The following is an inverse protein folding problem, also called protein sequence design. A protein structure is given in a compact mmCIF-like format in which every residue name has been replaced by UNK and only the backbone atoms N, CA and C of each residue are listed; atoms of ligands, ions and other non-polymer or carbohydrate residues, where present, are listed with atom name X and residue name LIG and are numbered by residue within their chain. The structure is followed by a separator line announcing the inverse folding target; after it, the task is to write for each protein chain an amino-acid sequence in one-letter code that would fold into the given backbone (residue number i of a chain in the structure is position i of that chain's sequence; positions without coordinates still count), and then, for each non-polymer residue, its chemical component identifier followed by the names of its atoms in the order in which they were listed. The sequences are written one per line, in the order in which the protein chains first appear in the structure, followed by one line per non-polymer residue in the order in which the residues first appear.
data_IF_783406546949
#
_entry.id   IF_783406546949
#
_cell.length_a   1.000
_cell.length_b   1.000
_cell.length_c   1.000
_cell.angle_alpha   90.00
_cell.angle_beta   90.00
_cell.angle_gamma   90.00
#
_symmetry.space_group_name_H-M   'P 1'
#
loop_
_entity.id
_entity.type
_entity.pdbx_description
1 polymer ?
#
# COMPACT_ATOMS: atom_id res chain seq x y z
N UNK A 1 25.90 19.55 35.45
CA UNK A 1 24.88 18.70 34.41
C UNK A 1 24.96 19.10 33.24
N UNK A 2 25.41 18.20 32.22
CA UNK A 2 24.93 18.88 30.91
C UNK A 2 23.59 18.35 30.50
N UNK A 3 22.77 18.59 29.41
CA UNK A 3 21.98 18.34 28.99
C UNK A 3 22.35 16.85 28.05
N UNK A 4 21.07 15.89 28.27
CA UNK A 4 21.63 15.08 27.20
C UNK A 4 20.71 15.49 26.22
N UNK A 5 20.82 15.44 24.94
CA UNK A 5 20.24 15.67 23.56
C UNK A 5 20.23 14.20 23.32
N UNK A 6 19.07 13.63 23.33
CA UNK A 6 18.76 12.23 22.82
C UNK A 6 18.70 12.84 21.08
N UNK A 7 19.52 12.66 20.74
CA UNK A 7 19.09 12.83 18.82
C UNK A 7 18.40 11.65 18.67
N UNK A 8 17.08 11.82 18.12
CA UNK A 8 16.25 10.90 17.95
C UNK A 8 16.55 10.45 15.65
N UNK A 9 17.82 9.42 16.17
CA UNK A 9 18.17 8.86 14.48
C UNK A 9 17.02 8.37 14.16
N UNK A 10 16.45 8.91 12.99
CA UNK A 10 15.57 8.02 12.05
C UNK A 10 15.91 7.37 11.18
N UNK A 11 15.92 6.09 11.55
CA UNK A 11 16.70 5.21 10.26
C UNK A 11 16.03 5.18 8.91
N UNK A 12 17.08 5.13 7.95
CA UNK A 12 17.14 5.12 6.41
C UNK A 12 15.84 4.18 6.02
N UNK A 13 14.96 4.88 4.88
CA UNK A 13 13.80 3.84 4.81
C UNK A 13 14.54 2.47 3.81
N UNK A 14 14.09 1.64 4.34
CA UNK A 14 14.49 -0.18 4.10
C UNK A 14 13.51 -0.03 2.72
N UNK A 15 14.15 -0.72 1.82
CA UNK A 15 14.57 -1.09 0.36
C UNK A 15 13.58 -2.40 0.22
N UNK A 16 12.74 -2.82 0.00
CA UNK A 16 12.52 -4.48 -0.32
C UNK A 16 12.16 -5.35 -1.65
N UNK A 17 12.70 -5.93 -1.60
CA UNK A 17 12.15 -7.06 -2.79
C UNK A 17 11.30 -7.40 -2.72
N UNK A 18 9.84 -7.40 -3.14
CA UNK A 18 8.85 -7.81 -2.91
C UNK A 18 8.68 -9.31 -3.76
N UNK A 19 8.01 -10.23 -3.16
CA UNK A 19 7.96 -11.71 -3.67
C UNK A 19 6.59 -11.71 -3.60
N UNK A 20 5.62 -12.13 -4.57
CA UNK A 20 4.16 -12.08 -4.79
C UNK A 20 4.06 -13.23 -5.36
N UNK A 21 2.63 -13.92 -4.40
CA UNK A 21 2.34 -15.46 -4.65
C UNK A 21 0.56 -15.11 -4.58
N UNK A 22 0.54 -15.63 -5.59
CA UNK A 22 -1.08 -15.22 -6.14
C UNK A 22 -1.73 -16.24 -7.00
N UNK A 23 -3.53 -16.22 -6.27
CA UNK A 23 -4.36 -17.08 -7.02
C UNK A 23 -4.95 -16.36 -7.68
N UNK A 24 -6.26 -16.71 -8.64
CA UNK A 24 -7.18 -16.09 -8.56
C UNK A 24 -8.27 -15.41 -7.75
N UNK A 25 -8.33 -15.58 -6.12
CA UNK A 25 -8.50 -15.52 -5.58
C UNK A 25 -7.98 -14.73 -4.25
N UNK A 26 -6.76 -15.09 -3.92
CA UNK A 26 -5.91 -15.34 -3.02
C UNK A 26 -4.48 -14.64 -2.79
N UNK A 27 -4.07 -13.78 -2.24
CA UNK A 27 -2.43 -13.18 -2.27
C UNK A 27 -1.83 -14.02 -0.59
N UNK A 28 -0.17 -13.61 -1.10
CA UNK A 28 0.07 -13.57 -0.08
C UNK A 28 1.55 -12.72 -0.51
N UNK A 29 2.24 -12.09 0.35
CA UNK A 29 3.45 -11.25 0.00
C UNK A 29 4.50 -11.48 0.88
N UNK A 30 5.43 -11.88 0.49
CA UNK A 30 7.08 -11.84 1.41
C UNK A 30 7.85 -10.88 1.38
N UNK A 31 8.61 -10.05 1.89
CA UNK A 31 8.97 -8.90 2.13
C UNK A 31 10.86 -9.31 2.15
N UNK A 32 11.73 -9.01 1.34
CA UNK A 32 13.26 -9.56 1.30
C UNK A 32 13.60 -7.82 1.59
N UNK A 33 14.84 -7.94 2.50
CA UNK A 33 15.63 -6.80 2.96
C UNK A 33 16.34 -6.67 1.71
N UNK A 34 16.33 -5.73 0.63
CA UNK A 34 17.29 -5.58 -0.21
C UNK A 34 18.87 -5.14 -0.11
N UNK A 35 18.72 -4.39 1.62
CA UNK A 35 19.99 -4.00 2.30
C UNK A 35 21.15 -5.24 2.41
N UNK A 36 20.60 -6.20 2.94
CA UNK A 36 21.21 -7.53 3.56
C UNK A 36 20.74 -8.67 2.46
N UNK A 37 22.58 -8.78 2.33
CA UNK A 37 22.56 -10.18 1.05
C UNK A 37 22.16 -11.46 1.66
N UNK A 38 21.99 -11.80 2.95
CA UNK A 38 21.46 -13.16 3.46
C UNK A 38 20.51 -12.60 4.27
N UNK A 39 19.68 -11.55 3.93
CA UNK A 39 17.89 -11.83 4.43
C UNK A 39 17.02 -12.91 3.92
N UNK A 40 16.37 -13.41 5.14
CA UNK A 40 15.61 -14.37 4.57
C UNK A 40 14.37 -13.78 4.49
N UNK A 41 13.13 -14.12 3.13
CA UNK A 41 11.93 -13.33 3.04
C UNK A 41 11.11 -13.70 4.32
N UNK A 42 10.61 -12.64 4.87
CA UNK A 42 9.54 -12.34 6.11
C UNK A 42 7.78 -12.24 5.27
N UNK A 43 6.99 -12.91 5.86
CA UNK A 43 5.71 -12.73 5.26
C UNK A 43 5.18 -11.54 5.97
N UNK A 44 4.79 -10.58 4.95
CA UNK A 44 4.00 -9.50 5.08
C UNK A 44 2.65 -9.48 5.99
N UNK A 45 2.04 -10.30 5.34
CA UNK A 45 0.20 -10.50 6.16
C UNK A 45 0.27 -12.29 5.10
N UNK A 46 -0.36 -13.65 5.87
CA UNK A 46 -0.25 -14.35 5.81
C UNK A 46 -1.96 -14.78 4.75
N UNK A 47 -1.57 -15.90 3.71
CA UNK A 47 -2.84 -15.88 3.13
C UNK A 47 -3.83 -16.16 3.53
N UNK A 48 -5.41 -15.75 3.95
CA UNK A 48 -6.78 -16.05 3.65
C UNK A 48 -7.76 -16.15 2.59
N UNK A 49 -8.26 -17.40 2.35
CA UNK A 49 -9.19 -17.69 1.46
C UNK A 49 -10.36 -16.17 0.72
N UNK A 50 -10.21 -15.94 -0.30
CA UNK A 50 -10.86 -14.78 -1.05
C UNK A 50 -10.53 -13.54 -0.58
N UNK A 51 -8.92 -13.48 0.14
CA UNK A 51 -8.54 -12.32 0.08
C UNK A 51 -7.67 -11.66 -0.93
N UNK A 52 -7.88 -10.98 -1.46
CA UNK A 52 -6.66 -10.50 -2.64
C UNK A 52 -6.35 -9.05 -2.09
N UNK A 53 -4.59 -8.86 -1.86
CA UNK A 53 -4.24 -7.46 -1.83
C UNK A 53 -2.50 -7.76 -2.64
N UNK A 54 -2.04 -6.74 -3.03
CA UNK A 54 -0.19 -5.72 -3.61
C UNK A 54 -0.44 -4.91 -2.56
N UNK A 55 0.80 -4.46 -2.57
CA UNK A 55 1.43 -3.90 -1.89
C UNK A 55 2.50 -2.91 -2.93
N UNK A 56 3.41 -1.41 -2.30
CA UNK A 56 4.27 -1.20 -2.65
C UNK A 56 4.45 -0.38 -1.54
N UNK A 57 5.67 -0.12 -1.55
CA UNK A 57 7.01 0.29 -0.11
C UNK A 57 7.09 1.73 -0.60
N UNK A 58 7.00 3.19 -0.04
CA UNK A 58 7.34 4.06 -0.47
C UNK A 58 7.80 4.84 0.74
N UNK A 59 9.17 5.11 1.08
CA UNK A 59 10.01 5.81 2.48
C UNK A 59 9.79 4.63 3.32
N UNK A 60 8.83 4.37 4.90
CA UNK A 60 8.60 4.26 5.86
C UNK A 60 7.28 3.69 5.69
N UNK A 61 6.38 3.33 4.76
CA UNK A 61 4.92 2.89 4.82
C UNK A 61 4.41 2.41 3.94
N UNK A 62 3.51 0.87 4.13
CA UNK A 62 3.09 0.51 2.98
C UNK A 62 2.19 0.94 2.68
N UNK A 63 1.79 0.87 1.27
CA UNK A 63 0.82 1.22 0.50
C UNK A 63 -0.47 -0.29 -0.09
N UNK A 64 -1.50 -0.50 0.31
CA UNK A 64 -1.99 -1.51 0.16
C UNK A 64 -3.27 -1.57 -0.95
N UNK A 65 -3.80 -2.09 -1.90
CA UNK A 65 -4.87 -2.65 -2.64
C UNK A 65 -5.13 -3.52 -2.35
N UNK A 66 -6.72 -3.67 -1.46
CA UNK A 66 -6.81 -5.07 -0.71
C UNK A 66 -8.90 -5.08 -0.90
N UNK A 67 -9.11 -5.94 -0.91
CA UNK A 67 -10.36 -6.19 -0.90
C UNK A 67 -11.02 -6.87 0.14
N UNK A 68 -10.70 -6.87 0.92
CA UNK A 68 -10.40 -6.92 2.84
C UNK A 68 -11.81 -6.60 3.00
N UNK A 69 -12.97 -5.46 2.70
CA UNK A 69 -13.94 -4.96 3.16
C UNK A 69 -14.99 -4.87 2.02
N UNK A 70 -14.14 -4.94 1.25
CA UNK A 70 -14.98 -5.01 -0.17
C UNK A 70 -14.97 -5.60 -1.59
N UNK A 71 -15.42 -6.47 -2.72
CA UNK A 71 -14.72 -6.76 -3.42
C UNK A 71 -14.21 -6.07 -4.45
N UNK A 72 -14.60 -4.58 -4.54
CA UNK A 72 -14.01 -3.23 -5.71
C UNK A 72 -12.87 -2.85 -4.74
N UNK A 73 -12.29 -3.46 -4.05
CA UNK A 73 -10.72 -3.05 -3.53
C UNK A 73 -10.52 -1.31 -3.09
N UNK A 74 -10.19 -1.37 -1.76
CA UNK A 74 -10.14 -0.05 -1.13
C UNK A 74 -8.19 -0.35 -1.42
N UNK A 75 -8.14 1.34 -0.87
CA UNK A 75 -6.44 1.64 -0.94
C UNK A 75 -6.17 2.11 0.51
N UNK A 76 -5.14 1.03 1.27
CA UNK A 76 -4.96 1.33 2.67
C UNK A 76 -2.77 1.64 2.88
N UNK A 77 -3.14 2.08 4.26
CA UNK A 77 -1.86 2.56 4.38
C UNK A 77 -1.52 2.35 5.79
N UNK A 78 0.03 1.67 5.93
CA UNK A 78 0.30 1.06 7.21
C UNK A 78 1.72 1.33 7.30
N UNK A 79 2.37 1.43 8.96
CA UNK A 79 3.79 1.32 9.03
C UNK A 79 4.12 -0.20 9.70
N UNK A 80 2.56 -1.31 10.01
CA UNK A 80 3.08 -2.32 10.73
C UNK A 80 2.51 -3.31 9.52
N UNK A 81 2.76 -4.60 9.67
CA UNK A 81 2.20 -5.45 8.91
C UNK A 81 0.79 -5.99 9.39
N UNK A 82 0.64 -5.84 10.83
CA UNK A 82 -0.72 -6.09 11.31
C UNK A 82 -1.79 -5.62 10.39
N UNK A 83 -2.78 -6.28 9.93
CA UNK A 83 -3.98 -5.90 8.93
C UNK A 83 -5.02 -4.59 9.87
N UNK A 84 -5.37 -4.94 11.28
CA UNK A 84 -5.80 -4.37 11.97
C UNK A 84 -5.59 -2.98 12.22
N UNK A 85 -4.26 -2.60 12.11
CA UNK A 85 -3.17 -1.36 11.79
C UNK A 85 -3.55 -0.45 10.78
N UNK A 86 -4.27 -0.98 9.53
CA UNK A 86 -3.90 -0.48 8.36
C UNK A 86 -5.32 1.11 8.48
N UNK A 87 -4.70 1.64 8.33
CA UNK A 87 -5.62 3.12 8.28
C UNK A 87 -6.24 3.65 6.51
N UNK A 88 -7.25 3.59 6.34
CA UNK A 88 -8.30 3.56 5.00
C UNK A 88 -7.42 4.73 4.68
N UNK A 89 -7.09 5.04 2.89
CA UNK A 89 -7.11 6.20 2.47
C UNK A 89 -8.07 5.99 1.43
N UNK A 90 -8.36 5.58 0.97
CA UNK A 90 -9.72 4.73 -0.07
C UNK A 90 -10.56 4.12 0.35
N UNK A 91 -11.77 3.51 0.92
CA UNK A 91 -12.84 2.68 1.59
C UNK A 91 -12.77 2.38 -0.72
N UNK A 92 -13.22 0.92 -0.08
CA UNK A 92 -14.13 0.53 -1.29
C UNK A 92 -15.32 1.36 -1.36
N UNK A 93 -15.44 0.89 -2.91
CA UNK A 93 -16.94 1.21 -3.53
C UNK A 93 -17.80 0.28 -4.03
N UNK A 94 -18.93 0.55 -4.00
CA UNK A 94 -19.94 -0.60 -4.68
C UNK A 94 -19.82 -0.31 -6.10
N UNK A 95 -19.95 0.93 -6.68
CA UNK A 95 -19.96 0.91 -7.96
C UNK A 95 -18.27 1.65 -9.00
N UNK A 96 -17.54 1.86 -8.06
CA UNK A 96 -16.14 1.70 -8.13
C UNK A 96 -14.92 0.85 -8.47
N UNK A 97 -14.25 0.10 -9.01
CA UNK A 97 -13.09 -0.79 -8.98
C UNK A 97 -12.48 -0.35 -8.80
N UNK A 98 -11.55 -0.29 -7.62
CA UNK A 98 -9.68 0.33 -7.98
C UNK A 98 -9.04 -0.87 -8.19
N UNK A 99 -8.43 -0.59 -9.75
CA UNK A 99 -8.14 -1.70 -10.29
C UNK A 99 -6.40 -1.72 -10.13
N UNK A 100 -5.44 -0.47 -9.84
CA UNK A 100 -4.33 -0.73 -9.68
C UNK A 100 -4.20 0.69 -8.89
N UNK A 101 -2.79 1.09 -8.68
CA UNK A 101 -2.12 2.37 -7.63
C UNK A 101 -0.43 2.27 -8.38
N UNK A 102 0.04 3.61 -8.18
CA UNK A 102 1.64 4.10 -8.31
C UNK A 102 1.78 5.09 -7.40
N UNK A 103 2.86 5.26 -6.67
CA UNK A 103 3.30 6.09 -6.08
C UNK A 103 4.54 6.62 -6.60
N UNK A 104 4.17 8.21 -6.32
CA UNK A 104 5.50 9.06 -6.89
C UNK A 104 5.75 9.70 -5.63
N UNK A 105 6.84 10.42 -5.80
CA UNK A 105 7.57 11.07 -4.62
C UNK A 105 6.45 12.27 -4.11
N UNK A 106 5.46 12.79 -4.46
CA UNK A 106 4.08 13.86 -4.22
C UNK A 106 2.82 13.16 -3.96
N UNK A 107 2.67 12.67 -5.59
CA UNK A 107 1.78 11.87 -5.93
C UNK A 107 1.10 10.45 -5.67
N UNK A 108 0.22 10.14 -5.31
CA UNK A 108 -0.67 8.86 -5.46
C UNK A 108 -1.53 8.81 -6.48
N UNK A 109 -1.25 8.04 -7.92
CA UNK A 109 -1.96 7.95 -8.42
C UNK A 109 -2.75 6.53 -8.33
N UNK A 110 -4.16 6.16 -8.79
CA UNK A 110 -4.81 5.53 -8.53
C UNK A 110 -5.91 5.38 -10.09
N UNK A 111 -5.88 4.28 -10.72
CA UNK A 111 -6.39 3.51 -11.61
C UNK A 111 -7.97 3.26 -11.29
N UNK A 112 -8.83 3.84 -11.77
CA UNK A 112 -10.35 3.73 -11.50
C UNK A 112 -11.13 2.81 -11.97
N UNK A 113 -12.35 1.86 -12.62
CA UNK A 113 -13.33 1.39 -13.26
C UNK A 113 -14.61 1.62 -12.69
N UNK A 114 -15.40 2.48 -13.57
CA UNK A 114 -16.76 2.48 -13.15
C UNK A 114 -17.49 2.62 -14.13
N UNK A 115 -18.62 2.03 -14.70
CA UNK A 115 -19.53 1.41 -15.82
C UNK A 115 -18.55 1.23 -17.38
N UNK A 116 -17.66 0.52 -17.03
CA UNK A 116 -16.99 -0.04 -17.92
C UNK A 116 -15.66 1.09 -18.42
N UNK A 117 -15.91 2.36 -18.13
CA UNK A 117 -14.89 3.40 -17.83
C UNK A 117 -13.57 2.94 -17.28
N UNK A 118 -12.40 3.48 -17.79
CA UNK A 118 -11.08 3.43 -16.77
C UNK A 118 -11.12 4.87 -16.60
N UNK A 119 -10.38 5.54 -15.39
CA UNK A 119 -10.27 6.40 -15.27
C UNK A 119 -8.74 6.51 -14.13
N UNK A 120 -8.11 7.77 -14.18
CA UNK A 120 -6.93 8.03 -13.84
C UNK A 120 -7.00 9.39 -12.41
N UNK A 121 -6.90 9.22 -11.49
CA UNK A 121 -6.91 10.01 -10.41
C UNK A 121 -6.05 10.48 -9.75
N UNK A 122 -5.14 11.56 -9.73
CA UNK A 122 -4.52 11.99 -8.78
C UNK A 122 -4.33 12.68 -7.59
N UNK A 123 -3.39 12.06 -6.56
CA UNK A 123 -3.39 12.39 -5.23
C UNK A 123 -2.48 13.08 -4.45
N UNK A 124 -2.20 14.26 -4.42
CA UNK A 124 -1.19 14.77 -3.70
C UNK A 124 -1.39 14.21 -2.43
N UNK A 125 -0.04 13.54 -1.82
CA UNK A 125 -0.57 13.49 -0.51
C UNK A 125 -0.02 14.44 0.74
N UNK A 126 0.50 15.65 0.31
CA UNK A 126 0.96 16.43 1.15
C UNK A 126 -0.07 17.21 1.09
N UNK A 127 -0.80 17.76 0.09
CA UNK A 127 -2.17 19.04 0.44
C UNK A 127 -3.02 18.66 -0.03
N UNK A 128 -3.27 17.15 -0.83
CA UNK A 128 -4.58 16.57 -0.44
C UNK A 128 -5.54 16.77 -1.68
N UNK A 129 -4.81 17.91 -2.37
CA UNK A 129 -5.28 18.22 -3.71
C UNK A 129 -5.86 16.80 -4.53
N UNK A 130 -6.76 16.86 -5.32
CA UNK A 130 -7.41 15.86 -6.14
C UNK A 130 -7.09 16.32 -7.28
N UNK A 131 -6.61 15.82 -8.50
CA UNK A 131 -6.68 15.90 -10.14
C UNK A 131 -7.22 14.63 -10.67
N UNK A 132 -8.28 14.68 -11.57
CA UNK A 132 -8.87 13.81 -12.22
C UNK A 132 -10.62 13.89 -12.30
N UNK A 133 -10.87 12.97 -13.66
CA UNK A 133 -12.39 13.06 -13.42
C UNK A 133 -13.01 12.47 -12.33
N UNK A 134 -13.77 13.46 -11.18
CA UNK A 134 -15.01 12.33 -10.46
C UNK A 134 -15.75 11.96 -11.81
N UNK A 135 -16.26 10.56 -11.73
CA UNK A 135 -17.80 10.02 -12.18
C UNK A 135 -18.30 9.80 -11.21
#
# INVERSE_FOLDING_TARGET
MRPSTSACIKPPPQQFVVIYLSSATTSEVLLLNAELPDAEPVCFLPRRKDHEYSLDHYQHAFYLRSNREGKNFGLYRTVLRDEEQWTTLIPPRHDVMLEGFTLFTDWLVVEERQRGLTSLRQINRKTREVVGNRF
#
